data_IF_126714996176
#
_entry.id   IF_126714996176
#
_cell.length_a   1.000
_cell.length_b   1.000
_cell.length_c   1.000
_cell.angle_alpha   90.00
_cell.angle_beta   90.00
_cell.angle_gamma   90.00
#
_symmetry.space_group_name_H-M   'P 1'
#
loop_
_entity.id
_entity.type
_entity.pdbx_description
1 polymer ?
#
# COMPACT_ATOMS: atom_id res chain seq x y z
N UNK A 1 -8.47 6.32 4.25
CA UNK A 1 -7.67 6.93 3.08
C UNK A 1 -8.14 8.20 2.50
N UNK A 2 -9.22 7.98 1.79
CA UNK A 2 -9.78 8.50 1.06
C UNK A 2 -10.31 10.01 1.96
N UNK A 3 -9.94 10.20 2.95
CA UNK A 3 -10.54 11.27 3.90
C UNK A 3 -8.85 12.36 3.47
N UNK A 4 -7.49 11.79 3.41
CA UNK A 4 -6.56 12.55 3.24
C UNK A 4 -6.18 13.08 2.10
N UNK A 5 -6.78 12.75 0.56
CA UNK A 5 -6.29 12.82 -0.36
C UNK A 5 -7.76 13.87 -0.87
N UNK A 6 -8.62 14.59 0.16
CA UNK A 6 -9.67 14.97 -0.94
C UNK A 6 -10.97 13.90 -1.62
N UNK A 7 -11.89 14.33 -1.94
CA UNK A 7 -13.06 13.45 -2.33
C UNK A 7 -12.48 13.72 -3.73
N UNK A 8 -13.01 12.43 -4.43
CA UNK A 8 -12.63 11.95 -6.20
C UNK A 8 -12.48 12.66 -7.29
N UNK A 9 -11.86 13.69 -6.82
CA UNK A 9 -11.14 14.13 -8.19
C UNK A 9 -10.51 15.56 -7.51
N UNK A 10 -9.33 15.39 -6.90
CA UNK A 10 -8.33 16.19 -6.32
C UNK A 10 -6.78 15.66 -7.68
N UNK A 11 -6.80 17.22 -8.35
CA UNK A 11 -5.41 16.95 -9.14
C UNK A 11 -4.31 16.54 -8.47
N UNK A 12 -4.30 16.83 -7.21
CA UNK A 12 -3.08 16.77 -6.27
C UNK A 12 -3.04 14.64 -6.59
N UNK A 13 -4.38 14.09 -6.00
CA UNK A 13 -4.38 12.65 -6.10
C UNK A 13 -3.85 11.97 -7.59
N UNK A 14 -4.34 12.57 -8.74
CA UNK A 14 -4.13 12.14 -10.07
C UNK A 14 -2.74 12.41 -10.32
N UNK A 15 -1.86 13.12 -10.16
CA UNK A 15 -0.42 13.36 -9.83
C UNK A 15 0.25 12.32 -9.13
N UNK A 16 -0.39 11.88 -7.47
CA UNK A 16 0.18 11.19 -6.43
C UNK A 16 -0.15 9.85 -7.56
N UNK A 17 -0.56 9.74 -7.82
CA UNK A 17 -0.64 8.01 -9.01
C UNK A 17 0.04 7.88 -9.84
N UNK A 18 0.45 8.86 -10.47
CA UNK A 18 1.62 8.30 -11.53
C UNK A 18 2.80 8.09 -11.36
N UNK A 19 2.98 8.09 -9.99
CA UNK A 19 4.80 7.37 -9.04
C UNK A 19 3.83 6.02 -8.32
N UNK A 20 2.84 5.81 -8.73
CA UNK A 20 1.87 4.56 -8.31
C UNK A 20 1.60 3.27 -9.31
N UNK A 21 2.51 2.99 -9.23
CA UNK A 21 2.40 1.29 -10.94
C UNK A 21 1.16 0.88 -10.63
N UNK A 22 0.50 0.43 -9.28
CA UNK A 22 -0.66 0.15 -9.19
C UNK A 22 -1.90 0.90 -9.99
N UNK A 23 -1.70 2.44 -9.95
CA UNK A 23 -2.54 2.57 -10.41
C UNK A 23 -4.21 3.23 -9.81
N UNK A 24 -3.79 3.07 -8.23
CA UNK A 24 -5.00 3.34 -8.02
C UNK A 24 -4.37 3.74 -5.94
N UNK A 25 -4.96 4.19 -5.22
CA UNK A 25 -4.91 3.94 -3.76
C UNK A 25 -4.96 2.36 -3.59
N UNK A 26 -4.37 2.15 -2.21
CA UNK A 26 -4.68 0.98 -1.63
C UNK A 26 -6.00 0.99 -0.81
N UNK A 27 -6.71 -0.16 -0.31
CA UNK A 27 -7.46 -0.29 0.49
C UNK A 27 -7.44 -0.82 1.75
N UNK A 28 -8.48 -0.05 2.76
CA UNK A 28 -7.83 -0.69 3.66
C UNK A 28 -7.80 -2.18 4.44
N UNK A 29 -8.82 -2.82 3.14
CA UNK A 29 -9.17 -4.14 3.60
C UNK A 29 -7.61 -4.71 3.07
N UNK A 30 -7.07 -4.36 1.90
CA UNK A 30 -6.22 -4.64 1.23
C UNK A 30 -4.75 -4.66 2.57
N UNK A 31 -4.56 -3.85 3.08
CA UNK A 31 -3.30 -3.79 4.42
C UNK A 31 -4.08 -5.01 5.13
N UNK A 32 -5.22 -4.76 6.15
CA UNK A 32 -6.02 -5.79 7.10
C UNK A 32 -5.94 -7.55 6.29
N UNK A 33 -5.30 -7.61 5.31
CA UNK A 33 -5.37 -8.95 5.17
C UNK A 33 -3.97 -9.37 4.80
N UNK A 34 -3.05 -8.57 4.63
CA UNK A 34 -1.47 -8.79 4.93
C UNK A 34 -1.18 -8.40 6.19
N UNK A 35 -1.69 -8.06 7.30
CA UNK A 35 -1.55 -7.90 8.81
C UNK A 35 -2.00 -9.35 8.94
N UNK A 36 -3.18 -9.64 8.78
CA UNK A 36 -3.51 -10.97 9.09
C UNK A 36 -2.97 -11.80 8.96
N UNK A 37 -2.39 -12.33 7.55
CA UNK A 37 -1.06 -12.69 7.13
C UNK A 37 -0.17 -13.17 8.16
N UNK A 38 0.36 -11.76 8.02
CA UNK A 38 1.87 -12.03 9.25
C UNK A 38 2.00 -11.93 10.92
N UNK A 39 0.58 -12.05 11.11
CA UNK A 39 0.16 -12.51 12.68
C UNK A 39 -0.78 -14.04 12.30
N UNK A 40 -0.76 -14.76 11.17
CA UNK A 40 -0.82 -16.03 11.17
C UNK A 40 0.16 -16.95 10.99
N UNK A 41 -0.20 -18.69 11.36
CA UNK A 41 0.95 -19.44 11.56
C UNK A 41 2.13 -19.82 10.23
N UNK A 42 1.51 -19.38 8.87
CA UNK A 42 1.87 -19.00 7.81
C UNK A 42 3.16 -18.16 7.65
N UNK A 43 3.37 -17.17 8.07
CA UNK A 43 4.42 -16.45 8.54
C UNK A 43 5.22 -16.25 9.87
N UNK A 44 5.00 -17.31 10.55
CA UNK A 44 6.20 -18.06 11.79
C UNK A 44 7.85 -17.94 11.43
N UNK A 45 8.43 -17.61 10.35
CA UNK A 45 9.76 -17.69 9.81
C UNK A 45 10.18 -16.22 9.33
N UNK A 46 9.19 -15.00 9.18
CA UNK A 46 8.98 -13.68 8.67
C UNK A 46 9.66 -12.62 9.94
N UNK A 47 10.58 -12.53 9.84
CA UNK A 47 10.87 -11.67 11.30
C UNK A 47 12.18 -10.21 10.42
N UNK A 48 11.93 -9.32 11.36
CA UNK A 48 12.57 -8.08 11.06
C UNK A 48 12.32 -7.56 9.67
N UNK A 49 12.16 -7.65 9.01
CA UNK A 49 11.48 -7.91 7.27
C UNK A 49 10.60 -6.34 7.30
N UNK A 50 10.97 -5.44 6.89
CA UNK A 50 9.85 -4.24 6.09
C UNK A 50 9.04 -4.73 4.96
N UNK A 51 8.18 -4.95 5.05
CA UNK A 51 6.90 -5.37 3.85
C UNK A 51 5.87 -3.87 3.01
N UNK A 52 6.60 -3.63 2.41
CA UNK A 52 5.99 -2.13 1.70
C UNK A 52 4.75 -2.65 0.97
N UNK A 53 3.38 -1.84 1.05
CA UNK A 53 2.27 -2.16 0.79
C UNK A 53 1.79 -0.88 0.64
N UNK A 54 2.41 -0.45 -0.59
CA UNK A 54 2.43 1.04 -1.48
C UNK A 54 1.92 1.30 -2.70
N UNK A 55 1.34 0.44 -3.48
CA UNK A 55 1.12 0.28 -5.21
C UNK A 55 2.45 -0.14 -5.96
N UNK A 56 3.92 -0.09 -5.14
CA UNK A 56 4.96 -0.41 -6.00
C UNK A 56 5.60 1.45 -5.97
N UNK A 57 5.37 2.00 -5.11
CA UNK A 57 5.79 3.35 -5.23
C UNK A 57 7.03 3.19 -4.84
N UNK A 58 7.31 2.46 -3.88
CA UNK A 58 8.78 2.61 -3.42
C UNK A 58 9.54 1.36 -4.14
N UNK A 59 10.37 2.05 -5.06
CA UNK A 59 11.05 1.01 -6.09
C UNK A 59 12.54 0.74 -4.82
N UNK A 60 12.88 0.17 -4.38
CA UNK A 60 14.03 -0.84 -3.38
C UNK A 60 15.09 -1.06 -3.63
N UNK A 61 15.48 -1.06 -5.38
CA UNK A 61 16.44 -1.28 -5.71
C UNK A 61 16.76 -1.10 -7.56
N UNK A 62 16.01 -0.17 -8.09
CA UNK A 62 15.97 0.38 -9.50
C UNK A 62 16.25 1.68 -9.48
#
# INVERSE_FOLDING_TARGET
MRSLYGEGDSPALDQALTTVPAGRLGQPAELGAVVAFLCSVHAGYLTGAAVPLDGGAYQALL
#
